data_IF_779610352692
#
_entry.id   IF_779610352692
#
_cell.length_a   1.000
_cell.length_b   1.000
_cell.length_c   1.000
_cell.angle_alpha   90.00
_cell.angle_beta   90.00
_cell.angle_gamma   90.00
#
_symmetry.space_group_name_H-M   'P 1'
#
loop_
_entity.id
_entity.type
_entity.pdbx_description
1 polymer ?
#
# COMPACT_ATOMS: atom_id res chain seq x y z
N UNK A 1 -13.48 -6.22 -4.52
CA UNK A 1 -13.07 -4.97 -3.57
C UNK A 1 -12.93 -4.12 -4.54
N UNK A 2 -12.66 -3.43 -5.92
CA UNK A 2 -12.20 -2.55 -6.52
C UNK A 2 -13.46 -1.88 -6.91
N UNK A 3 -14.36 -2.59 -6.85
CA UNK A 3 -15.72 -2.14 -7.76
C UNK A 3 -16.62 -1.51 -6.47
N UNK A 4 -16.43 -1.72 -5.53
CA UNK A 4 -17.11 -1.09 -4.12
C UNK A 4 -16.86 0.01 -3.46
N UNK A 5 -14.82 0.38 -3.79
CA UNK A 5 -14.44 1.57 -3.79
C UNK A 5 -14.31 2.35 -4.44
N UNK A 6 -14.63 2.11 -5.75
CA UNK A 6 -15.41 3.07 -7.12
C UNK A 6 -16.57 3.46 -6.43
N UNK A 7 -17.77 2.72 -5.72
CA UNK A 7 -19.24 3.00 -5.89
C UNK A 7 -18.60 4.12 -4.37
N UNK A 8 -18.08 3.56 -3.64
CA UNK A 8 -17.80 4.96 -2.41
C UNK A 8 -17.28 6.20 -2.80
N UNK A 9 -15.98 6.20 -3.61
CA UNK A 9 -15.81 7.37 -3.69
C UNK A 9 -16.94 8.12 -4.96
N UNK A 10 -17.98 7.55 -5.54
CA UNK A 10 -18.66 8.42 -6.15
C UNK A 10 -19.60 9.00 -5.15
N UNK A 11 -20.15 8.05 -4.70
CA UNK A 11 -20.64 8.06 -2.97
C UNK A 11 -20.60 9.39 -2.79
N UNK A 12 -19.08 9.59 -2.22
CA UNK A 12 -18.94 11.24 -1.49
C UNK A 12 -18.84 12.41 -1.89
N UNK A 13 -19.10 12.09 -3.65
CA UNK A 13 -19.25 13.40 -4.07
C UNK A 13 -20.58 13.45 -4.50
N UNK A 14 -21.62 12.45 -4.47
CA UNK A 14 -23.00 12.86 -4.82
C UNK A 14 -24.00 14.07 -3.31
N UNK A 15 -23.25 14.07 -2.07
CA UNK A 15 -24.33 14.49 -0.89
C UNK A 15 -24.12 15.99 -1.52
N UNK A 16 -24.90 16.23 -2.04
CA UNK A 16 -25.14 18.03 -2.08
C UNK A 16 -25.86 18.51 -1.45
N UNK A 17 -24.94 19.58 -0.84
CA UNK A 17 -25.72 21.04 -0.65
C UNK A 17 -26.59 20.68 1.20
N UNK A 18 -25.57 20.82 2.38
CA UNK A 18 -26.50 21.57 3.05
C UNK A 18 -24.54 22.28 3.63
N UNK A 19 -24.76 24.02 3.44
CA UNK A 19 -23.85 25.03 3.79
C UNK A 19 -23.33 25.17 4.88
N UNK A 20 -22.14 24.16 4.70
CA UNK A 20 -20.59 24.50 4.77
C UNK A 20 -19.73 24.55 3.82
N UNK A 21 -18.78 25.33 3.84
CA UNK A 21 -17.73 25.83 2.67
C UNK A 21 -17.24 24.01 2.48
N UNK A 22 -17.71 23.12 1.69
CA UNK A 22 -17.50 21.57 1.38
C UNK A 22 -16.25 21.92 0.32
N UNK A 23 -15.56 22.25 0.13
CA UNK A 23 -14.42 22.38 -0.74
C UNK A 23 -14.17 20.65 -1.17
N UNK A 24 -14.06 20.42 -2.53
CA UNK A 24 -13.15 19.38 -3.14
C UNK A 24 -11.97 19.82 -3.61
N UNK A 25 -10.93 19.19 -2.90
CA UNK A 25 -9.37 19.10 -3.17
C UNK A 25 -9.42 18.03 -3.75
N UNK A 26 -8.32 18.35 -5.22
CA UNK A 26 -7.57 17.24 -5.94
C UNK A 26 -6.10 17.97 -6.40
N UNK A 27 -5.07 16.95 -5.85
CA UNK A 27 -3.81 17.02 -5.24
C UNK A 27 -2.71 16.06 -5.44
N UNK A 28 -1.46 16.25 -5.45
CA UNK A 28 -0.15 15.15 -5.77
C UNK A 28 0.40 15.39 -4.27
N UNK A 29 0.83 14.10 -3.57
CA UNK A 29 1.59 14.05 -2.80
C UNK A 29 2.80 13.41 -2.78
N UNK A 30 3.84 13.90 -2.06
CA UNK A 30 5.08 12.55 -1.97
C UNK A 30 4.87 12.29 -0.29
N UNK A 31 5.06 10.72 -0.54
CA UNK A 31 5.34 10.17 0.64
C UNK A 31 6.32 9.46 1.08
N UNK A 32 6.80 9.27 2.40
CA UNK A 32 7.40 8.10 2.98
C UNK A 32 6.62 7.31 3.32
N UNK A 33 6.82 6.08 3.28
CA UNK A 33 5.93 5.20 4.13
C UNK A 33 6.81 4.45 5.15
N UNK A 34 6.45 3.75 6.20
CA UNK A 34 7.02 3.11 6.59
C UNK A 34 6.37 1.80 6.91
N UNK A 35 6.76 0.14 6.46
CA UNK A 35 5.49 -0.83 6.39
C UNK A 35 5.93 -1.78 7.42
N UNK A 36 4.92 -2.41 7.71
CA UNK A 36 4.81 -3.60 8.40
C UNK A 36 4.33 -4.63 8.11
N UNK A 37 4.54 -6.19 7.85
CA UNK A 37 3.42 -6.94 7.20
C UNK A 37 3.77 -8.19 7.91
N UNK A 38 3.23 -8.65 8.15
CA UNK A 38 2.88 -10.30 8.90
C UNK A 38 2.71 -11.16 7.71
N UNK A 39 3.65 -12.71 7.47
CA UNK A 39 3.06 -13.82 6.91
C UNK A 39 2.91 -14.91 7.87
N UNK A 40 2.50 -16.28 7.01
CA UNK A 40 2.08 -17.13 7.79
C UNK A 40 2.06 -18.14 7.18
N UNK A 41 3.07 -19.01 6.57
CA UNK A 41 2.99 -20.29 6.11
C UNK A 41 2.84 -21.38 6.71
N UNK A 42 1.57 -22.39 6.24
CA UNK A 42 1.27 -23.40 7.32
C UNK A 42 1.35 -24.54 5.93
N UNK A 43 2.56 -25.41 6.07
CA UNK A 43 3.18 -26.51 5.73
C UNK A 43 2.98 -27.96 6.75
N UNK A 44 3.61 -28.82 6.61
CA UNK A 44 4.00 -29.43 7.58
C UNK A 44 4.37 -28.53 9.10
N UNK A 45 4.82 -27.80 9.22
CA UNK A 45 5.75 -27.14 9.79
C UNK A 45 5.43 -25.59 9.89
N UNK A 46 4.68 -24.78 10.86
CA UNK A 46 3.90 -23.73 10.75
C UNK A 46 5.23 -23.03 10.73
N UNK A 47 5.81 -21.86 10.02
CA UNK A 47 6.74 -20.64 9.87
C UNK A 47 5.66 -19.55 10.29
N UNK A 48 6.04 -18.71 10.90
CA UNK A 48 5.20 -17.11 10.79
C UNK A 48 6.88 -16.37 11.13
N UNK A 49 5.94 -14.89 10.11
CA UNK A 49 7.03 -14.21 10.18
C UNK A 49 6.79 -12.60 10.10
N UNK A 50 7.45 -11.44 10.39
CA UNK A 50 7.16 -10.55 9.93
C UNK A 50 7.93 -9.43 9.79
N UNK A 51 8.06 -8.59 8.53
CA UNK A 51 9.04 -7.96 7.55
C UNK A 51 8.84 -6.63 7.78
N UNK A 52 9.59 -5.71 7.90
CA UNK A 52 9.60 -3.78 7.67
C UNK A 52 10.32 -3.54 6.77
N UNK A 53 9.73 -2.38 5.98
CA UNK A 53 10.18 -1.83 4.74
C UNK A 53 10.09 -0.40 4.80
N UNK A 54 10.54 0.09 4.04
CA UNK A 54 10.57 1.74 4.03
C UNK A 54 10.51 1.77 2.59
N UNK A 55 9.61 2.48 1.64
CA UNK A 55 9.62 3.31 0.59
C UNK A 55 9.47 4.93 0.58
N UNK A 56 9.89 5.61 -0.28
CA UNK A 56 9.29 6.98 -0.21
C UNK A 56 8.27 6.69 -2.37
N UNK A 57 7.51 7.49 -2.35
CA UNK A 57 6.89 7.55 -3.25
C UNK A 57 5.81 8.78 -3.71
N UNK A 58 5.34 8.91 -4.95
CA UNK A 58 4.36 9.96 -5.29
C UNK A 58 3.06 9.28 -5.22
N UNK A 59 1.68 9.95 -5.04
CA UNK A 59 0.73 9.61 -4.85
C UNK A 59 -0.37 11.00 -5.51
N UNK A 60 -1.40 10.50 -5.78
CA UNK A 60 -2.96 11.36 -6.28
C UNK A 60 -4.09 11.16 -5.60
N UNK A 61 -4.22 12.22 -4.89
CA UNK A 61 -5.30 12.11 -4.16
C UNK A 61 -6.70 13.21 -4.55
N UNK A 62 -7.85 12.56 -4.19
CA UNK A 62 -8.88 13.21 -3.61
C UNK A 62 -9.41 13.16 -2.74
N UNK A 63 -10.13 14.52 -1.86
CA UNK A 63 -10.36 14.45 -0.89
C UNK A 63 -11.32 15.82 -0.61
N UNK A 64 -12.64 15.76 0.38
CA UNK A 64 -13.46 16.64 0.81
C UNK A 64 -13.27 17.02 2.02
N UNK A 65 -13.11 18.39 2.30
CA UNK A 65 -13.35 19.16 3.10
C UNK A 65 -14.86 19.14 3.72
N UNK A 66 -14.79 19.27 5.15
CA UNK A 66 -15.58 18.98 5.89
C UNK A 66 -15.59 20.15 7.30
N UNK A 67 -16.22 21.57 6.88
CA UNK A 67 -15.52 22.04 7.76
C UNK A 67 -14.26 22.90 7.60
N UNK A 68 -13.92 23.42 8.80
CA UNK A 68 -12.07 23.99 8.49
C UNK A 68 -10.86 23.15 8.85
N UNK A 69 -11.62 22.14 9.34
CA UNK A 69 -10.51 20.70 10.10
C UNK A 69 -10.43 19.70 9.28
N UNK A 70 -11.50 19.19 9.20
CA UNK A 70 -11.89 17.79 8.51
C UNK A 70 -11.60 17.56 7.35
N UNK A 71 -10.91 16.61 6.71
CA UNK A 71 -11.42 16.04 5.56
C UNK A 71 -11.53 14.96 5.15
N UNK A 72 -12.06 13.96 4.29
CA UNK A 72 -12.40 12.48 4.34
C UNK A 72 -11.89 12.75 2.51
N UNK A 73 -11.21 11.44 2.35
CA UNK A 73 -10.35 11.25 0.74
C UNK A 73 -10.65 10.12 0.20
N UNK A 74 -9.60 9.62 -0.35
CA UNK A 74 -8.52 8.46 -0.90
C UNK A 74 -7.26 8.90 -2.21
N UNK A 75 -6.51 8.44 -1.52
CA UNK A 75 -5.51 8.26 -1.86
C UNK A 75 -4.65 7.29 -3.05
N UNK A 76 -4.22 7.44 -4.22
CA UNK A 76 -3.26 6.42 -5.19
C UNK A 76 -2.44 6.80 -5.72
N UNK A 77 -1.73 5.47 -5.05
CA UNK A 77 0.00 5.33 -5.98
C UNK A 77 -0.24 4.75 -7.08
N UNK A 78 0.07 5.45 -8.32
CA UNK A 78 -0.11 5.11 -9.70
C UNK A 78 0.89 4.05 -10.26
N UNK A 79 2.30 4.42 -9.46
CA UNK A 79 3.78 3.53 -9.65
C UNK A 79 3.70 2.51 -8.85
N UNK A 80 4.00 1.07 -9.08
CA UNK A 80 4.35 0.08 -8.54
C UNK A 80 5.29 -0.04 -7.42
N UNK A 81 5.47 -0.09 -6.49
CA UNK A 81 6.68 -0.22 -5.81
C UNK A 81 7.10 -1.39 -5.75
N UNK A 82 8.30 -1.51 -6.24
CA UNK A 82 9.49 -2.62 -6.25
C UNK A 82 9.89 -3.05 -5.18
N UNK A 83 10.53 -4.40 -4.81
CA UNK A 83 11.13 -4.85 -3.78
C UNK A 83 12.55 -5.47 -4.75
N UNK A 84 13.55 -5.31 -4.00
CA UNK A 84 15.16 -5.57 -4.34
C UNK A 84 15.03 -7.25 -4.87
N UNK A 85 15.30 -7.91 -5.60
CA UNK A 85 15.33 -9.14 -6.16
C UNK A 85 16.08 -9.94 -5.02
N UNK A 86 15.19 -10.57 -4.38
CA UNK A 86 16.37 -11.84 -3.91
C UNK A 86 16.76 -13.36 -4.60
N UNK A 87 18.04 -13.51 -4.75
CA UNK A 87 18.67 -14.95 -5.51
C UNK A 87 19.40 -15.95 -4.67
N UNK A 88 17.91 -16.80 -3.97
CA UNK A 88 18.58 -18.04 -3.64
C UNK A 88 19.23 -19.19 -4.10
N UNK A 89 20.01 -19.79 -4.22
CA UNK A 89 21.52 -20.71 -4.78
C UNK A 89 20.81 -21.79 -3.77
N UNK A 90 20.15 -22.65 -3.85
CA UNK A 90 20.03 -24.54 -3.62
C UNK A 90 20.75 -25.37 -4.57
N UNK A 91 21.55 -26.36 -3.68
CA UNK A 91 21.64 -27.79 -4.02
C UNK A 91 20.24 -28.78 -4.49
N UNK A 92 20.03 -28.85 -5.67
CA UNK A 92 18.86 -30.28 -5.50
C UNK A 92 19.33 -31.37 -5.51
N UNK A 93 19.49 -32.52 -5.31
CA UNK A 93 19.62 -33.94 -5.57
C UNK A 93 18.55 -34.69 -5.99
N UNK A 94 18.32 -34.48 -7.37
CA UNK A 94 16.83 -35.05 -8.02
C UNK A 94 17.54 -36.30 -8.09
N UNK A 95 17.58 -37.38 -6.84
CA UNK A 95 17.46 -38.72 -6.97
C UNK A 95 18.99 -39.66 -7.82
N UNK A 96 19.67 -38.39 -8.61
CA UNK A 96 20.96 -38.46 -9.19
C UNK A 96 22.16 -38.45 -8.41
N UNK A 97 23.19 -39.09 -8.23
CA UNK A 97 24.37 -39.08 -7.32
C UNK A 97 25.19 -37.43 -7.51
N UNK A 98 24.62 -36.67 -8.50
CA UNK A 98 25.02 -35.36 -8.78
C UNK A 98 24.64 -34.53 -8.66
N UNK A 99 25.04 -33.62 -7.08
CA UNK A 99 24.03 -32.34 -6.78
C UNK A 99 24.60 -31.27 -8.21
N UNK A 100 23.12 -30.46 -8.88
CA UNK A 100 22.73 -29.49 -9.66
C UNK A 100 22.64 -27.95 -8.62
N UNK A 101 23.14 -27.11 -8.84
CA UNK A 101 23.16 -25.68 -8.21
C UNK A 101 21.92 -24.80 -9.27
N UNK A 102 20.89 -24.80 -8.49
CA UNK A 102 19.50 -24.18 -8.84
C UNK A 102 19.53 -22.66 -8.04
N UNK A 103 19.29 -21.64 -8.98
CA UNK A 103 19.04 -20.63 -8.41
C UNK A 103 17.72 -20.20 -8.57
N UNK A 104 16.80 -19.45 -7.36
CA UNK A 104 15.42 -18.93 -7.67
C UNK A 104 15.74 -17.59 -7.48
N UNK A 105 15.06 -16.84 -7.92
CA UNK A 105 14.80 -15.50 -8.03
C UNK A 105 13.76 -15.20 -7.38
N UNK A 106 13.37 -13.89 -7.06
CA UNK A 106 11.98 -13.10 -6.31
C UNK A 106 12.00 -12.06 -6.23
N UNK A 107 11.22 -11.38 -6.47
CA UNK A 107 10.58 -10.45 -5.96
C UNK A 107 9.25 -9.73 -6.04
N UNK A 108 9.36 -9.11 -5.32
CA UNK A 108 7.40 -8.77 -4.69
C UNK A 108 7.67 -7.29 -5.18
N UNK A 109 6.52 -6.78 -6.43
CA UNK A 109 6.01 -5.31 -6.85
C UNK A 109 4.44 -5.43 -5.77
N UNK A 110 5.28 -3.86 -5.33
CA UNK A 110 3.26 -3.55 -4.50
C UNK A 110 2.20 -2.64 -5.69
N UNK A 111 1.16 -2.90 -5.98
CA UNK A 111 0.79 -2.43 -7.02
C UNK A 111 -0.75 -1.62 -6.60
N UNK A 112 -1.18 -0.79 -7.35
CA UNK A 112 -2.16 -0.26 -6.89
C UNK A 112 -2.68 0.09 -5.28
N UNK A 113 -1.44 0.44 -4.71
CA UNK A 113 -1.94 1.20 -3.19
C UNK A 113 -2.42 2.14 -3.08
N UNK A 114 -3.32 1.80 -2.30
CA UNK A 114 -5.01 3.12 -2.51
C UNK A 114 -4.99 2.96 -0.83
N UNK A 115 -5.42 4.20 0.10
CA UNK A 115 -5.87 4.12 1.30
C UNK A 115 -7.10 5.60 0.88
N UNK A 116 -8.16 5.37 1.43
CA UNK A 116 -9.63 5.63 2.02
C UNK A 116 -8.87 6.60 3.19
N UNK A 117 -9.10 8.21 3.94
CA UNK A 117 -8.96 8.41 4.92
C UNK A 117 -9.41 9.23 5.22
N UNK A 118 -9.44 9.74 6.62
CA UNK A 118 -9.44 10.92 7.13
C UNK A 118 -8.84 11.67 7.75
N UNK A 119 -8.54 12.84 7.58
CA UNK A 119 -7.39 14.16 7.90
C UNK A 119 -8.13 14.92 8.56
N UNK A 120 -6.71 15.58 9.98
CA UNK A 120 -7.45 16.43 10.68
C UNK A 120 -6.48 17.55 10.61
N UNK A 121 -6.78 18.78 10.50
CA UNK A 121 -5.82 19.89 10.06
C UNK A 121 -5.39 20.44 11.77
N UNK A 122 -4.17 20.39 12.07
CA UNK A 122 -3.34 20.60 14.02
C UNK A 122 -3.30 22.18 13.21
N UNK A 123 -3.02 22.58 12.49
CA UNK A 123 -2.82 24.32 12.16
C UNK A 123 -2.67 23.85 10.81
N UNK A 124 -2.83 25.55 10.00
CA UNK A 124 -2.92 26.05 8.76
C UNK A 124 -2.35 25.23 7.98
N UNK A 125 -0.79 24.62 8.14
CA UNK A 125 0.05 24.22 7.07
C UNK A 125 0.13 22.21 7.45
N UNK A 126 -0.52 21.76 8.93
CA UNK A 126 -0.06 20.68 9.50
C UNK A 126 -1.38 19.84 9.30
N UNK A 127 -1.16 18.42 9.44
CA UNK A 127 -2.48 17.30 9.73
C UNK A 127 -1.79 15.97 10.04
N UNK A 128 -3.00 15.81 10.72
CA UNK A 128 -2.32 14.47 11.17
C UNK A 128 -3.39 13.26 9.76
N UNK A 129 -3.25 12.26 9.39
CA UNK A 129 -4.08 11.19 8.57
C UNK A 129 -3.84 9.88 9.53
N UNK A 130 -5.83 8.96 9.18
CA UNK A 130 -5.56 8.00 9.64
C UNK A 130 -6.62 7.22 8.29
N UNK A 131 -6.53 6.26 8.10
CA UNK A 131 -6.68 5.88 6.73
C UNK A 131 -7.10 3.76 6.94
N UNK A 132 -7.63 2.95 5.82
CA UNK A 132 -7.45 2.09 5.61
C UNK A 132 -6.91 2.02 4.47
N UNK A 133 -5.92 1.22 4.11
CA UNK A 133 -4.74 1.17 3.31
C UNK A 133 -5.20 -0.57 2.40
N UNK A 134 -4.97 -0.50 1.16
CA UNK A 134 -5.51 -2.06 0.18
C UNK A 134 -4.14 -1.66 -0.82
N UNK A 135 -3.44 -2.93 -1.00
CA UNK A 135 -2.74 -2.93 -1.97
C UNK A 135 -2.09 -4.36 -2.21
N UNK A 136 -2.22 -4.55 -3.56
CA UNK A 136 -2.02 -6.14 -4.38
C UNK A 136 -0.82 -6.02 -4.62
N UNK A 137 -0.28 -6.82 -3.67
CA UNK A 137 0.82 -8.07 -3.83
C UNK A 137 0.92 -9.36 -5.15
N UNK A 138 2.11 -8.39 -5.97
CA UNK A 138 2.43 -9.33 -7.51
C UNK A 138 3.50 -10.12 -6.64
N UNK A 139 3.65 -11.27 -6.76
CA UNK A 139 5.07 -12.79 -6.93
C UNK A 139 6.01 -12.27 -8.04
N UNK A 140 6.78 -11.72 -7.84
CA UNK A 140 7.97 -11.98 -9.95
C UNK A 140 8.72 -13.13 -9.31
N UNK A 141 8.33 -14.74 -9.88
CA UNK A 141 9.29 -15.63 -9.24
C UNK A 141 9.83 -16.36 -10.85
N UNK A 142 11.65 -16.35 -10.69
CA UNK A 142 11.70 -17.26 -11.69
C UNK A 142 12.33 -18.55 -10.75
N UNK A 143 11.78 -19.40 -10.49
CA UNK A 143 12.02 -20.69 -9.71
C UNK A 143 12.71 -22.09 -10.88
N UNK A 144 14.08 -22.18 -10.42
CA UNK A 144 14.46 -23.69 -10.98
C UNK A 144 13.67 -25.34 -10.06
N UNK A 145 13.40 -24.65 -8.96
CA UNK A 145 12.73 -25.66 -8.17
C UNK A 145 12.04 -24.92 -6.87
N UNK A 146 10.97 -25.76 -6.49
CA UNK A 146 10.06 -25.33 -5.33
C UNK A 146 9.15 -24.52 -6.15
N UNK A 147 7.79 -24.30 -5.39
CA UNK A 147 6.34 -24.17 -5.47
C UNK A 147 6.44 -22.82 -5.17
N UNK A 148 5.72 -22.17 -6.42
CA UNK A 148 4.80 -20.66 -6.91
C UNK A 148 3.99 -20.40 -5.59
N UNK A 149 4.16 -19.02 -5.72
CA UNK A 149 3.19 -18.44 -4.79
C UNK A 149 2.58 -17.63 -5.44
N UNK A 150 1.02 -17.47 -5.22
CA UNK A 150 0.65 -16.66 -5.98
C UNK A 150 0.44 -15.17 -6.00
N UNK A 151 -0.43 -14.09 -6.21
CA UNK A 151 -0.84 -12.67 -6.14
C UNK A 151 -1.59 -12.85 -4.69
N UNK A 152 -1.39 -12.07 -4.01
CA UNK A 152 -2.31 -11.86 -3.00
C UNK A 152 -2.88 -9.73 -2.87
N UNK A 153 -3.66 -9.78 -2.19
CA UNK A 153 -4.85 -8.69 -1.75
C UNK A 153 -4.03 -8.33 -0.32
N UNK A 154 -3.60 -7.26 0.06
CA UNK A 154 -2.87 -6.79 1.70
C UNK A 154 -4.42 -5.68 2.00
N UNK A 155 -4.69 -6.06 2.80
CA UNK A 155 -5.43 -4.56 3.62
C UNK A 155 -4.38 -4.45 5.12
N UNK A 156 -5.04 -3.46 5.15
CA UNK A 156 -4.42 -2.73 6.67
C UNK A 156 -4.71 -0.95 7.23
N UNK A 157 -4.02 -0.63 8.31
CA UNK A 157 -4.73 0.66 8.42
C UNK A 157 -3.19 1.52 8.29
N UNK A 158 -3.38 2.67 8.44
CA UNK A 158 -2.21 4.13 7.98
C UNK A 158 -2.50 4.50 9.06
N UNK A 159 -1.50 5.44 9.50
CA UNK A 159 -1.22 6.73 10.27
C UNK A 159 -0.36 7.54 9.93
N UNK A 160 -0.85 8.76 9.32
CA UNK A 160 0.16 9.74 8.77
C UNK A 160 0.04 11.05 9.24
N UNK A 161 1.25 11.78 9.28
CA UNK A 161 1.74 13.11 9.49
C UNK A 161 1.87 13.88 8.09
N UNK A 162 1.36 15.16 7.96
CA UNK A 162 1.73 15.65 7.09
C UNK A 162 1.83 16.97 6.58
N UNK A 163 2.54 17.70 5.53
CA UNK A 163 2.45 19.63 5.50
C UNK A 163 1.84 19.61 4.30
N UNK A 164 1.13 20.78 4.04
CA UNK A 164 0.25 20.96 3.33
C UNK A 164 1.13 22.18 2.60
N UNK A 165 1.79 22.89 1.49
CA UNK A 165 2.41 23.87 1.24
C UNK A 165 0.98 24.72 -0.01
N UNK A 166 0.59 25.88 0.20
CA UNK A 166 -0.32 26.10 -0.91
C UNK A 166 0.42 27.42 -1.70
N UNK A 167 0.47 27.22 -2.77
CA UNK A 167 0.79 28.43 -3.81
C UNK A 167 -0.23 29.02 -4.07
N UNK A 168 -1.25 29.24 -3.54
CA UNK A 168 -2.31 30.24 -4.41
C UNK A 168 -3.47 29.11 -5.45
N UNK A 169 -4.31 30.32 -6.01
CA UNK A 169 -5.38 29.33 -7.33
C UNK A 169 -5.59 27.99 -6.71
N UNK A 170 -5.47 27.86 -5.82
CA UNK A 170 -6.03 26.49 -5.40
C UNK A 170 -5.25 24.75 -5.60
N UNK A 171 -3.98 25.54 -5.82
CA UNK A 171 -2.94 24.65 -5.68
C UNK A 171 -2.28 24.08 -4.54
N UNK A 172 -1.97 23.16 -4.23
CA UNK A 172 -0.89 23.13 -3.10
C UNK A 172 -0.62 21.50 -3.31
N UNK A 173 0.48 20.98 -2.76
CA UNK A 173 1.19 19.93 -2.87
C UNK A 173 1.76 19.66 -1.19
N UNK A 174 1.58 17.92 -1.73
CA UNK A 174 1.51 17.47 0.20
C UNK A 174 3.34 16.58 0.69
N UNK A 175 3.62 16.83 1.62
CA UNK A 175 4.66 15.98 1.82
C UNK A 175 4.34 14.94 3.07
N UNK A 176 4.35 13.44 2.87
CA UNK A 176 3.81 12.81 3.77
C UNK A 176 4.77 12.17 4.42
N UNK A 177 4.73 11.52 5.73
CA UNK A 177 5.29 10.52 6.28
C UNK A 177 4.25 9.61 7.26
N UNK A 178 4.16 7.92 6.44
CA UNK A 178 2.94 7.49 7.04
C UNK A 178 3.39 5.95 7.61
N UNK A 179 2.89 5.50 8.46
CA UNK A 179 3.13 4.37 8.75
C UNK A 179 1.80 3.07 8.54
N UNK A 180 2.25 2.13 7.66
CA UNK A 180 1.38 1.24 7.38
C UNK A 180 1.45 0.35 8.13
N UNK A 181 0.65 -0.72 8.56
CA UNK A 181 0.41 -2.18 9.20
C UNK A 181 -0.81 -2.41 8.18
N UNK A 182 -0.19 -4.24 7.76
CA UNK A 182 -1.02 -4.79 6.99
C UNK A 182 -1.61 -6.22 7.80
N UNK A 183 -2.81 -6.77 7.97
CA UNK A 183 -3.34 -7.73 8.34
C UNK A 183 -2.56 -8.95 7.80
N UNK A 184 -2.52 -9.76 8.83
CA UNK A 184 -1.92 -10.90 7.98
C UNK A 184 -2.69 -12.33 7.11
N UNK A 185 -1.80 -12.44 5.93
CA UNK A 185 -1.92 -12.94 5.04
C UNK A 185 -1.41 -14.78 4.67
N UNK A 186 -2.34 -15.59 4.68
CA UNK A 186 -1.98 -16.88 4.58
C UNK A 186 -1.99 -17.16 2.92
N UNK A 187 -0.68 -17.41 2.61
CA UNK A 187 -0.21 -17.55 1.41
C UNK A 187 -0.21 -19.49 0.90
N UNK A 188 -1.17 -20.09 0.05
CA UNK A 188 -0.73 -21.58 -0.40
C UNK A 188 0.46 -21.67 -1.63
N UNK A 189 1.39 -22.34 -1.45
CA UNK A 189 2.05 -22.65 -2.24
C UNK A 189 1.38 -23.93 -3.48
N UNK A 190 1.58 -23.46 -5.10
CA UNK A 190 0.87 -24.35 -5.88
C UNK A 190 2.01 -25.05 -6.20
N UNK A 191 2.33 -26.19 -6.46
CA UNK A 191 2.63 -27.64 -6.99
C UNK A 191 2.12 -27.17 -8.31
#
# INVERSE_FOLDING_TARGET
MKKYLIAILFGLFTVSQASADVGVNVGISGSLGLFTASAKEVADETHSGSEHGAAGFGSIFIEKSIGDRLAIGVDYVPDSLESETTETAKQDKDGSATATDRTNKIQVDFEDLTTIYASLNVTDSTYVKVGYVSVDVVTNESLETGSSYGNVDLDGTSIGFGVNNDFGDGMFVRMEANYMTFDSVSATSED
#
